data_IF_525792263987
#
_entry.id   IF_525792263987
#
_cell.length_a   1.000
_cell.length_b   1.000
_cell.length_c   1.000
_cell.angle_alpha   90.00
_cell.angle_beta   90.00
_cell.angle_gamma   90.00
#
_symmetry.space_group_name_H-M   'P 1'
#
loop_
_entity.id
_entity.type
_entity.pdbx_description
1 polymer ?
#
# COMPACT_ATOMS: atom_id res chain seq x y z
N UNK A 1 22.69 -11.22 48.79
CA UNK A 1 21.05 -11.34 47.54
C UNK A 1 22.12 -11.30 46.29
N UNK A 2 22.46 -12.63 45.65
CA UNK A 2 23.25 -12.76 44.40
C UNK A 2 22.31 -12.26 43.16
N UNK A 3 22.78 -11.18 42.44
CA UNK A 3 22.15 -10.73 41.13
C UNK A 3 22.19 -12.05 40.06
N UNK A 4 21.32 -12.73 39.55
CA UNK A 4 22.18 -13.09 38.78
C UNK A 4 21.72 -12.50 37.47
N UNK A 5 22.95 -12.10 37.03
CA UNK A 5 23.07 -11.29 35.36
C UNK A 5 22.97 -12.26 34.48
N UNK A 6 21.86 -12.94 33.75
CA UNK A 6 21.37 -13.45 32.59
C UNK A 6 22.38 -13.14 31.91
N UNK A 7 23.58 -14.04 31.81
CA UNK A 7 24.17 -13.76 30.17
C UNK A 7 24.05 -13.87 29.27
N UNK A 8 22.64 -13.08 28.54
CA UNK A 8 22.24 -13.76 26.89
C UNK A 8 23.49 -13.91 26.43
N UNK A 9 23.77 -15.39 26.04
CA UNK A 9 24.51 -15.45 24.92
C UNK A 9 24.15 -14.52 24.17
N UNK A 10 25.49 -14.02 23.91
CA UNK A 10 25.63 -12.77 22.46
C UNK A 10 26.30 -13.30 21.16
N UNK A 11 26.13 -14.78 20.79
CA UNK A 11 27.06 -15.37 19.70
C UNK A 11 25.90 -16.15 19.20
N UNK A 12 24.75 -16.32 19.42
CA UNK A 12 23.76 -16.39 18.39
C UNK A 12 23.50 -15.30 17.77
N UNK A 13 24.48 -15.22 16.87
CA UNK A 13 23.81 -14.10 15.24
C UNK A 13 22.81 -14.58 14.76
N UNK A 14 22.01 -13.41 14.52
CA UNK A 14 20.08 -13.48 14.45
C UNK A 14 20.30 -14.58 12.83
N UNK A 15 19.65 -15.24 12.57
CA UNK A 15 19.54 -16.18 11.87
C UNK A 15 18.33 -15.10 10.93
N UNK A 16 18.37 -14.07 11.30
CA UNK A 16 16.70 -13.66 10.53
C UNK A 16 17.56 -12.51 9.38
N UNK A 17 17.07 -12.91 8.28
CA UNK A 17 17.42 -11.70 6.85
C UNK A 17 16.04 -11.18 6.59
N UNK A 18 16.23 -10.09 6.60
CA UNK A 18 14.89 -9.16 5.90
C UNK A 18 15.61 -8.64 4.29
N UNK A 19 14.34 -8.55 3.55
CA UNK A 19 14.34 -8.10 1.93
C UNK A 19 12.96 -7.48 1.61
N UNK A 20 13.23 -6.38 0.83
CA UNK A 20 11.97 -5.51 0.64
C UNK A 20 11.56 -5.39 -0.92
N UNK A 21 10.54 -5.49 -0.98
CA UNK A 21 10.02 -4.58 -1.84
C UNK A 21 9.06 -3.31 -2.41
N UNK A 22 9.55 -2.75 -2.68
CA UNK A 22 8.81 -1.51 -2.90
C UNK A 22 7.93 -1.20 -3.99
N UNK A 23 6.40 -0.61 -3.73
CA UNK A 23 6.33 -0.32 -5.34
C UNK A 23 5.86 1.34 -4.94
N UNK A 24 5.50 1.90 -6.21
CA UNK A 24 5.21 3.52 -5.95
C UNK A 24 4.54 3.58 -7.72
N UNK A 25 3.81 4.40 -7.00
CA UNK A 25 3.23 5.42 -8.49
C UNK A 25 4.10 6.55 -9.08
N UNK A 26 4.02 6.26 -10.33
CA UNK A 26 4.88 7.16 -11.45
C UNK A 26 3.73 7.72 -12.09
N UNK A 27 3.33 9.01 -11.57
CA UNK A 27 2.45 9.79 -12.26
C UNK A 27 2.80 11.12 -13.45
N UNK A 28 1.93 11.59 -14.42
CA UNK A 28 2.28 12.77 -15.19
C UNK A 28 0.95 13.35 -15.70
N UNK A 29 0.46 14.46 -14.88
CA UNK A 29 1.33 14.49 -13.61
C UNK A 29 0.24 14.10 -12.37
N UNK A 30 -0.96 13.37 -12.48
CA UNK A 30 -2.25 13.16 -11.62
C UNK A 30 -1.98 11.80 -11.06
N UNK A 31 -1.94 11.05 -12.63
CA UNK A 31 -2.46 9.78 -13.01
C UNK A 31 -1.13 8.33 -13.35
N UNK A 32 -1.16 7.79 -12.86
CA UNK A 32 -0.18 6.91 -13.51
C UNK A 32 -0.39 6.63 -14.85
N UNK A 33 0.76 6.44 -15.97
CA UNK A 33 0.80 6.49 -17.17
C UNK A 33 1.54 5.33 -17.98
N UNK A 34 1.38 4.86 -19.23
CA UNK A 34 2.33 3.55 -19.12
C UNK A 34 3.42 4.07 -19.21
N UNK A 35 3.72 5.40 -19.57
CA UNK A 35 5.46 6.05 -19.35
C UNK A 35 5.90 5.52 -18.15
N UNK A 36 5.49 5.16 -17.21
CA UNK A 36 6.04 4.64 -16.14
C UNK A 36 6.78 3.20 -16.35
N UNK A 37 7.01 2.55 -17.51
CA UNK A 37 7.31 1.23 -18.03
C UNK A 37 8.74 1.46 -18.68
N UNK A 38 8.75 3.17 -19.08
CA UNK A 38 9.84 3.58 -19.44
C UNK A 38 11.25 3.86 -18.65
N UNK A 39 10.68 4.21 -17.23
CA UNK A 39 11.97 4.18 -16.34
C UNK A 39 11.91 2.58 -15.98
N UNK A 40 11.45 1.95 -15.96
CA UNK A 40 11.45 0.44 -15.44
C UNK A 40 12.48 0.01 -17.01
N UNK A 41 12.35 0.36 -18.05
CA UNK A 41 12.85 -0.37 -18.93
C UNK A 41 14.30 0.53 -19.11
N UNK A 42 14.77 2.32 -18.56
CA UNK A 42 15.64 2.03 -18.29
C UNK A 42 16.78 1.66 -17.20
N UNK A 43 16.19 1.52 -16.20
CA UNK A 43 16.87 0.64 -15.23
C UNK A 43 17.26 -0.61 -15.39
N UNK A 44 16.40 -1.07 -16.43
CA UNK A 44 16.78 -2.87 -16.73
C UNK A 44 17.95 -2.50 -17.72
N UNK A 45 17.78 -2.16 -18.62
CA UNK A 45 19.04 -1.18 -19.80
C UNK A 45 20.74 -0.88 -18.93
N UNK A 46 20.17 -0.32 -18.09
CA UNK A 46 21.32 0.38 -17.43
C UNK A 46 22.24 -0.87 -16.33
N UNK A 47 21.43 -1.81 -15.76
CA UNK A 47 22.17 -3.24 -14.95
C UNK A 47 20.82 -4.02 -15.11
N UNK A 48 20.75 -5.15 -15.77
CA UNK A 48 20.07 -5.96 -16.47
C UNK A 48 20.45 -7.25 -15.17
N UNK A 49 21.13 -7.34 -14.88
CA UNK A 49 21.43 -8.27 -13.85
C UNK A 49 20.79 -8.06 -12.57
N UNK A 50 20.59 -6.97 -12.45
CA UNK A 50 20.15 -6.34 -11.31
C UNK A 50 18.89 -6.51 -11.55
N UNK A 51 18.01 -5.72 -12.37
CA UNK A 51 17.02 -4.90 -12.11
C UNK A 51 15.89 -5.88 -13.14
N UNK A 52 16.64 -7.11 -13.74
CA UNK A 52 15.18 -7.93 -14.25
C UNK A 52 14.91 -9.13 -13.23
N UNK A 53 15.25 -8.99 -11.76
CA UNK A 53 14.53 -9.47 -11.08
C UNK A 53 14.24 -8.39 -9.78
N UNK A 54 14.85 -7.92 -9.59
CA UNK A 54 14.45 -6.63 -8.74
C UNK A 54 13.33 -5.65 -8.96
N UNK A 55 12.76 -5.80 -10.03
CA UNK A 55 11.91 -4.86 -10.64
C UNK A 55 10.45 -5.10 -11.28
N UNK A 56 9.68 -4.88 -11.15
CA UNK A 56 8.15 -5.52 -11.27
C UNK A 56 7.61 -4.18 -11.62
N UNK A 57 5.83 -4.43 -12.47
CA UNK A 57 5.22 -3.72 -12.89
C UNK A 57 3.84 -4.19 -12.85
N UNK A 58 2.79 -3.23 -12.02
CA UNK A 58 1.50 -3.85 -12.01
C UNK A 58 0.08 -2.94 -12.77
N UNK A 59 -0.91 -3.74 -13.09
CA UNK A 59 -1.93 -3.14 -13.46
C UNK A 59 -3.15 -3.09 -12.84
N UNK A 60 -4.07 -2.57 -13.35
CA UNK A 60 -5.40 -2.32 -12.65
C UNK A 60 -5.90 -3.72 -13.20
N UNK A 61 -7.18 -4.08 -12.67
CA UNK A 61 -7.69 -5.13 -13.20
C UNK A 61 -9.35 -4.57 -13.12
N UNK A 62 -10.08 -5.56 -14.24
CA UNK A 62 -11.72 -5.11 -14.31
C UNK A 62 -12.16 -4.06 -14.48
N UNK A 63 -13.04 -3.50 -13.95
CA UNK A 63 -13.27 -2.11 -14.20
C UNK A 63 -12.53 -0.84 -13.90
N UNK A 64 -12.18 -0.98 -13.08
CA UNK A 64 -10.76 -0.27 -12.73
C UNK A 64 -9.39 0.28 -13.85
N UNK A 65 -9.45 -0.48 -14.46
CA UNK A 65 -8.54 -0.59 -15.67
C UNK A 65 -9.15 0.79 -16.50
N UNK A 66 -10.38 0.88 -16.37
CA UNK A 66 -10.99 2.34 -17.11
C UNK A 66 -10.71 3.71 -16.70
N UNK A 67 -10.50 3.37 -15.29
CA UNK A 67 -10.16 4.68 -14.64
C UNK A 67 -8.66 4.78 -14.47
N UNK A 68 -7.77 3.85 -14.53
CA UNK A 68 -6.37 4.34 -14.47
C UNK A 68 -5.53 2.92 -14.86
N UNK A 69 -5.39 2.55 -16.03
CA UNK A 69 -4.63 1.04 -16.20
C UNK A 69 -3.50 0.87 -15.68
N UNK A 70 -2.58 1.40 -16.14
CA UNK A 70 -1.01 1.33 -15.22
C UNK A 70 -1.59 1.69 -13.49
N UNK A 71 -0.40 0.79 -12.92
CA UNK A 71 -0.87 0.77 -11.41
C UNK A 71 0.41 1.10 -10.95
N UNK A 72 1.03 0.72 -10.14
CA UNK A 72 2.80 0.38 -9.63
C UNK A 72 3.56 0.45 -10.16
N UNK A 73 4.81 0.80 -9.77
CA UNK A 73 6.04 -0.05 -10.52
C UNK A 73 6.86 -0.57 -8.97
N UNK A 74 7.34 -1.42 -9.08
CA UNK A 74 8.01 -1.95 -8.04
C UNK A 74 9.70 -1.72 -8.16
N UNK A 75 10.71 -1.87 -6.95
CA UNK A 75 11.93 -2.11 -6.79
C UNK A 75 11.82 -3.04 -5.92
N UNK A 76 13.31 -4.12 -5.65
CA UNK A 76 13.22 -5.04 -4.63
C UNK A 76 14.70 -5.06 -4.24
N UNK A 77 14.58 -5.04 -2.99
CA UNK A 77 16.46 -5.20 -2.35
C UNK A 77 16.64 -6.86 -2.55
N UNK A 78 17.80 -7.06 -2.18
CA UNK A 78 18.69 -8.22 -1.84
C UNK A 78 18.33 -8.32 -0.32
N UNK A 79 18.18 -10.11 0.46
CA UNK A 79 18.42 -10.09 1.77
C UNK A 79 19.24 -9.61 2.30
N UNK A 80 19.05 -9.12 3.45
CA UNK A 80 20.24 -8.49 4.38
C UNK A 80 19.57 -9.13 5.37
N UNK A 81 21.39 -9.26 6.52
CA UNK A 81 20.80 -9.67 7.97
C UNK A 81 21.15 -8.06 8.95
N UNK A 82 21.51 -6.62 8.30
CA UNK A 82 22.03 -5.54 8.66
C UNK A 82 20.89 -4.73 8.08
N UNK A 83 20.02 -3.99 9.19
CA UNK A 83 18.84 -3.17 8.79
C UNK A 83 19.98 -1.75 8.00
N UNK A 84 20.80 -1.32 8.32
CA UNK A 84 21.55 -0.42 7.65
C UNK A 84 22.02 -0.49 6.25
N UNK A 85 22.78 -1.76 5.91
CA UNK A 85 22.70 -2.20 4.49
C UNK A 85 21.65 -2.46 3.78
N UNK A 86 20.29 -2.70 4.64
CA UNK A 86 19.84 -2.94 3.59
C UNK A 86 19.24 -1.98 3.43
N UNK A 87 18.73 -0.63 4.29
CA UNK A 87 18.47 0.87 4.02
C UNK A 87 19.16 1.43 3.05
N UNK A 88 20.48 0.90 2.76
CA UNK A 88 21.41 1.95 2.07
C UNK A 88 21.12 1.25 0.36
N UNK A 89 21.03 0.12 0.53
CA UNK A 89 20.37 -0.74 -1.32
C UNK A 89 19.19 0.06 -1.70
N UNK A 90 17.94 0.07 -0.54
CA UNK A 90 16.89 0.61 -1.06
C UNK A 90 16.91 2.21 -1.50
N UNK A 91 18.09 2.93 -0.73
CA UNK A 91 18.34 4.47 -1.29
C UNK A 91 19.02 4.54 -2.34
N UNK A 92 19.65 3.28 -2.73
CA UNK A 92 20.70 3.28 -4.55
C UNK A 92 19.27 3.30 -5.02
N UNK A 93 18.42 2.39 -4.61
CA UNK A 93 17.28 1.55 -5.41
C UNK A 93 16.09 2.80 -5.73
N UNK A 94 16.06 3.82 -5.23
CA UNK A 94 15.31 4.58 -5.08
C UNK A 94 15.63 5.88 -5.66
N UNK A 95 16.97 6.21 -6.00
CA UNK A 95 17.89 7.01 -5.91
C UNK A 95 18.38 6.42 -7.73
N UNK A 96 18.45 5.71 -8.07
CA UNK A 96 18.47 5.12 -9.52
C UNK A 96 16.21 5.00 -10.25
N UNK A 97 15.77 4.67 -9.71
CA UNK A 97 14.01 4.59 -9.92
C UNK A 97 13.88 6.42 -9.57
N UNK A 98 14.71 7.41 -9.13
CA UNK A 98 13.97 8.98 -9.34
C UNK A 98 15.12 9.34 -10.44
N UNK A 99 15.63 9.09 -10.52
CA UNK A 99 17.11 9.16 -11.57
C UNK A 99 15.74 8.66 -13.33
N UNK A 100 15.85 7.88 -13.21
CA UNK A 100 14.87 6.62 -14.49
C UNK A 100 13.55 7.74 -14.78
N UNK A 101 12.95 8.06 -13.20
CA UNK A 101 11.65 8.81 -13.78
C UNK A 101 11.73 9.88 -14.56
N UNK A 102 12.85 10.49 -14.40
CA UNK A 102 12.87 11.71 -14.83
C UNK A 102 12.28 13.15 -14.02
N UNK A 103 11.29 13.81 -15.35
CA UNK A 103 10.18 14.58 -14.40
C UNK A 103 8.88 14.37 -13.82
N UNK A 104 8.49 12.95 -14.12
CA UNK A 104 7.77 12.53 -13.55
C UNK A 104 7.32 12.73 -11.77
N UNK A 105 6.21 12.67 -11.34
CA UNK A 105 6.27 12.64 -9.89
C UNK A 105 6.82 11.21 -9.28
N UNK A 106 6.93 10.67 -8.00
CA UNK A 106 6.87 9.26 -7.83
C UNK A 106 6.07 9.69 -6.37
N UNK A 107 4.71 8.80 -6.46
CA UNK A 107 4.02 9.05 -5.39
C UNK A 107 3.94 7.33 -4.17
N UNK A 108 4.62 7.88 -3.19
CA UNK A 108 5.12 6.61 -2.34
C UNK A 108 3.78 6.47 -1.38
N UNK A 109 2.75 5.91 -2.00
CA UNK A 109 1.02 5.97 -1.26
C UNK A 109 0.87 4.53 -1.27
N UNK A 110 -0.23 4.24 -0.33
CA UNK A 110 -0.72 2.97 -1.03
C UNK A 110 -2.23 2.57 -1.67
N UNK A 111 -2.30 4.14 -2.29
CA UNK A 111 -3.57 3.95 -3.12
C UNK A 111 -3.76 6.01 -3.33
N UNK A 112 -3.88 5.98 -4.49
CA UNK A 112 -3.86 7.45 -4.84
C UNK A 112 -5.08 7.87 -4.73
N UNK A 113 -5.32 9.40 -4.32
CA UNK A 113 -6.48 9.96 -3.50
C UNK A 113 -8.24 10.07 -4.33
N UNK A 114 -7.60 10.47 -5.64
CA UNK A 114 -8.59 10.56 -6.91
C UNK A 114 -9.57 9.54 -7.00
N UNK A 115 -8.73 8.16 -6.76
CA UNK A 115 -9.09 6.86 -7.50
C UNK A 115 -10.28 6.54 -6.43
N UNK A 116 -11.18 5.42 -7.01
CA UNK A 116 -11.54 4.53 -5.99
C UNK A 116 -11.56 3.43 -6.83
N UNK A 117 -10.57 2.87 -6.77
CA UNK A 117 -10.10 1.50 -7.76
C UNK A 117 -8.96 0.59 -6.70
N UNK A 118 -9.84 -0.80 -6.17
CA UNK A 118 -9.33 -1.42 -5.24
C UNK A 118 -8.32 -1.89 -5.89
N UNK A 119 -8.11 -2.23 -7.34
CA UNK A 119 -7.02 -2.64 -7.93
C UNK A 119 -5.85 -2.18 -8.17
N UNK A 120 -5.77 -0.66 -7.95
CA UNK A 120 -4.28 0.74 -8.56
C UNK A 120 -4.03 1.00 -7.05
N UNK A 121 -3.60 -0.12 -6.36
CA UNK A 121 -2.83 0.05 -4.53
C UNK A 121 -1.32 0.15 -5.48
N UNK A 122 -0.80 0.13 -4.45
CA UNK A 122 1.01 0.41 -4.00
C UNK A 122 1.26 -0.56 -2.66
N UNK A 123 2.23 -1.23 -2.71
CA UNK A 123 2.63 -1.96 -1.05
C UNK A 123 4.08 -1.82 -0.57
N UNK A 124 3.98 -2.13 0.09
CA UNK A 124 6.18 -2.27 1.12
C UNK A 124 5.29 -3.90 1.01
N UNK A 125 6.41 -4.72 0.48
CA UNK A 125 6.57 -6.03 0.78
C UNK A 125 7.78 -5.99 2.44
N UNK A 126 7.80 -7.03 2.89
CA UNK A 126 9.06 -7.28 3.64
C UNK A 126 9.01 -8.66 3.45
N UNK A 127 10.22 -9.15 3.37
CA UNK A 127 10.37 -10.80 2.96
C UNK A 127 11.54 -10.73 5.01
N UNK A 128 11.15 -12.22 5.46
CA UNK A 128 11.76 -12.52 6.33
C UNK A 128 12.44 -13.63 6.15
N UNK A 129 13.81 -14.12 5.87
CA UNK A 129 14.13 -15.28 5.67
C UNK A 129 14.38 -15.84 7.63
N UNK A 130 13.86 -17.26 7.60
CA UNK A 130 13.90 -17.68 9.06
C UNK A 130 14.59 -19.30 8.80
N UNK A 131 15.28 -19.17 9.74
CA UNK A 131 15.08 -21.35 9.80
C UNK A 131 14.07 -22.23 9.45
N UNK A 132 13.92 -23.34 8.84
CA UNK A 132 12.62 -23.82 9.22
C UNK A 132 11.80 -23.99 9.53
N UNK A 133 12.83 -24.80 11.13
CA UNK A 133 12.18 -24.87 12.23
C UNK A 133 11.41 -23.76 13.13
N UNK A 134 11.98 -22.32 12.65
CA UNK A 134 11.50 -21.32 13.44
C UNK A 134 10.18 -20.72 12.58
N UNK A 135 10.22 -21.30 11.25
CA UNK A 135 8.97 -20.24 10.41
C UNK A 135 7.55 -20.26 11.10
N UNK A 136 7.11 -21.20 11.61
CA UNK A 136 5.95 -21.50 12.15
C UNK A 136 5.78 -20.31 13.37
N UNK A 137 6.60 -20.20 13.90
CA UNK A 137 6.69 -19.34 15.70
C UNK A 137 6.79 -18.16 14.59
N UNK A 138 7.95 -17.53 14.07
CA UNK A 138 7.67 -16.16 13.43
C UNK A 138 6.99 -15.72 13.13
N UNK A 139 6.02 -16.66 12.01
CA UNK A 139 4.99 -16.25 11.44
C UNK A 139 3.38 -16.01 12.55
N UNK A 140 3.76 -16.79 13.58
CA UNK A 140 2.40 -16.68 14.34
C UNK A 140 2.88 -15.25 15.49
N UNK A 141 4.39 -14.86 15.89
CA UNK A 141 4.35 -13.90 16.10
C UNK A 141 4.45 -12.54 15.17
N UNK A 142 4.30 -12.43 14.02
CA UNK A 142 4.44 -11.26 13.33
C UNK A 142 3.20 -11.35 13.15
N UNK A 143 2.25 -12.12 12.91
CA UNK A 143 0.49 -12.35 13.01
C UNK A 143 -0.01 -11.16 13.96
N UNK A 144 0.36 -11.33 15.04
CA UNK A 144 -0.19 -11.06 16.13
C UNK A 144 0.43 -9.76 16.14
N UNK A 145 1.49 -9.49 15.87
CA UNK A 145 1.33 -7.63 16.07
C UNK A 145 1.32 -7.07 14.84
N UNK A 146 0.56 -7.44 13.82
CA UNK A 146 0.61 -6.86 12.09
C UNK A 146 0.10 -6.01 12.43
N UNK A 147 -1.35 -5.57 13.04
CA UNK A 147 -2.39 -4.59 13.34
C UNK A 147 -1.08 -3.28 13.87
N UNK A 148 -0.49 -3.26 14.78
CA UNK A 148 0.64 -2.00 14.86
C UNK A 148 1.61 -1.63 13.68
N UNK A 149 1.78 -2.77 12.83
CA UNK A 149 2.56 -2.59 11.63
C UNK A 149 2.13 -1.96 10.71
N UNK A 150 0.71 -2.16 10.81
CA UNK A 150 -0.25 -1.22 9.35
C UNK A 150 -0.08 -0.09 9.55
N UNK A 151 -0.31 0.46 11.17
CA UNK A 151 -0.62 1.93 11.53
C UNK A 151 0.54 2.84 11.34
N UNK A 152 2.01 1.75 11.42
CA UNK A 152 3.38 2.42 10.98
C UNK A 152 3.34 2.82 9.76
N UNK A 153 2.78 1.99 8.57
CA UNK A 153 3.13 2.24 7.34
C UNK A 153 1.90 3.28 6.47
N UNK A 154 0.49 2.80 7.20
CA UNK A 154 -0.34 4.16 6.74
C UNK A 154 -0.27 4.80 6.01
N UNK A 155 -0.22 5.18 4.55
CA UNK A 155 -0.42 6.43 3.89
C UNK A 155 -1.19 6.71 2.63
N UNK A 156 -2.32 5.86 2.35
CA UNK A 156 -3.69 5.68 1.95
C UNK A 156 -4.76 6.40 2.23
N UNK A 157 -5.11 7.70 2.89
CA UNK A 157 -6.17 7.84 3.62
C UNK A 157 -7.44 8.58 3.11
N UNK A 158 -7.43 8.15 1.68
CA UNK A 158 -8.51 9.13 0.89
C UNK A 158 -8.96 7.76 -0.70
N UNK A 159 -10.61 7.61 -1.14
CA UNK A 159 -10.63 6.97 -2.26
C UNK A 159 -11.90 7.94 -2.56
N UNK A 160 -11.51 7.98 -3.65
CA UNK A 160 -12.80 8.77 -4.78
C UNK A 160 -13.06 10.02 -4.48
N UNK A 161 -11.72 11.08 -3.87
CA UNK A 161 -11.36 12.14 -3.57
C UNK A 161 -12.06 12.21 -2.05
N UNK A 162 -12.67 11.27 -1.08
CA UNK A 162 -13.16 11.40 0.01
C UNK A 162 -12.51 11.22 1.25
N UNK A 163 -12.27 11.47 1.77
CA UNK A 163 -11.08 10.49 3.27
C UNK A 163 -12.24 9.17 3.55
N UNK A 164 -11.59 8.69 3.61
CA UNK A 164 -11.47 7.01 3.99
C UNK A 164 -11.24 7.19 5.62
N UNK A 165 -10.03 7.51 5.65
CA UNK A 165 -9.58 6.90 7.27
C UNK A 165 -8.25 6.69 7.25
N UNK A 166 -7.15 5.63 7.57
CA UNK A 166 -6.10 5.13 7.45
C UNK A 166 -5.57 4.67 6.68
N UNK A 167 -5.53 3.45 6.27
CA UNK A 167 -5.61 2.81 4.91
C UNK A 167 -6.35 1.90 4.20
N UNK A 168 -6.83 3.04 2.74
CA UNK A 168 -7.73 2.06 1.85
C UNK A 168 -7.25 1.06 1.12
N UNK A 169 -5.98 1.47 0.75
CA UNK A 169 -5.44 -0.08 0.56
C UNK A 169 -5.62 -1.03 1.11
N UNK A 170 -5.07 -1.51 2.47
CA UNK A 170 -5.59 -2.46 3.61
C UNK A 170 -7.05 -2.83 3.93
N UNK A 171 -7.53 -1.95 3.57
CA UNK A 171 -9.49 -2.26 3.91
C UNK A 171 -10.02 -2.27 2.57
N UNK A 172 -9.70 -2.14 1.30
CA UNK A 172 -10.40 -2.31 0.43
C UNK A 172 -9.55 -3.67 -1.00
N UNK A 173 -8.16 -3.09 -0.90
CA UNK A 173 -7.57 -4.15 -1.67
C UNK A 173 -7.94 -5.19 -2.19
N UNK A 174 -7.65 -5.76 -3.47
CA UNK A 174 -8.19 -7.63 -3.43
C UNK A 174 -6.94 -8.54 -3.53
N UNK A 175 -5.44 -7.50 -3.56
CA UNK A 175 -4.48 -8.29 -3.51
C UNK A 175 -3.96 -9.17 -1.88
N UNK A 176 -4.13 -7.98 -1.07
CA UNK A 176 -3.77 -8.40 0.41
C UNK A 176 -5.92 -8.33 1.36
N UNK A 177 -5.67 -9.08 2.38
CA UNK A 177 -7.05 -9.64 3.18
C UNK A 177 -6.60 -10.17 4.72
N UNK A 178 -7.29 -10.23 5.37
CA UNK A 178 -7.43 -11.03 6.65
C UNK A 178 -6.65 -12.52 6.67
N UNK A 179 -6.01 -12.70 7.79
CA UNK A 179 -5.26 -13.74 8.05
C UNK A 179 -6.76 -15.19 8.08
N UNK A 180 -5.94 -16.46 6.80
CA UNK A 180 -6.79 -17.46 6.58
C UNK A 180 -6.04 -18.69 7.44
N UNK A 181 -7.01 -19.73 7.61
CA UNK A 181 -6.45 -20.68 7.92
C UNK A 181 -4.89 -21.45 6.96
N UNK A 182 -4.80 -21.32 5.88
CA UNK A 182 -3.64 -21.43 4.64
C UNK A 182 -2.71 -20.25 5.31
N UNK A 183 -1.63 -20.43 5.41
CA UNK A 183 -0.79 -19.86 5.53
C UNK A 183 0.09 -18.82 4.67
N UNK A 184 -0.29 -20.48 3.41
CA UNK A 184 0.23 -19.90 2.12
C UNK A 184 -0.91 -19.30 0.67
N UNK A 185 -2.00 -18.90 1.61
CA UNK A 185 -3.11 -17.89 0.14
C UNK A 185 -2.34 -17.33 0.21
N UNK A 186 -2.18 -16.52 -1.00
CA UNK A 186 -1.48 -15.56 -1.76
C UNK A 186 -2.22 -14.55 -1.29
N UNK A 187 -3.87 -13.87 -1.20
CA UNK A 187 -4.38 -12.80 -1.13
C UNK A 187 -4.72 -12.50 0.17
N UNK A 188 -3.74 -12.64 1.14
CA UNK A 188 -3.60 -12.17 2.33
C UNK A 188 -2.64 -11.04 3.04
N UNK A 189 -2.64 -10.91 4.35
CA UNK A 189 -1.85 -9.36 4.85
C UNK A 189 -0.57 -10.17 5.16
N UNK A 190 -0.63 -11.39 5.15
CA UNK A 190 1.06 -12.29 5.58
C UNK A 190 1.12 -13.77 5.16
N UNK A 191 2.15 -13.92 4.65
CA UNK A 191 2.45 -15.06 4.13
C UNK A 191 3.39 -15.74 4.13
N UNK A 192 3.19 -17.50 4.16
CA UNK A 192 4.36 -18.34 4.30
C UNK A 192 4.97 -18.40 2.43
N UNK A 193 5.51 -17.78 1.91
CA UNK A 193 5.88 -17.28 0.55
C UNK A 193 6.48 -18.87 -0.11
N UNK A 194 6.21 -19.65 -0.79
CA UNK A 194 6.27 -20.43 -1.22
C UNK A 194 7.52 -20.73 -2.31
N UNK A 195 7.97 -19.68 -3.04
CA UNK A 195 8.75 -19.63 -3.67
C UNK A 195 10.24 -19.18 -3.57
N UNK A 196 10.36 -18.86 -2.59
CA UNK A 196 10.94 -17.98 -1.70
C UNK A 196 11.66 -19.06 -0.60
N UNK A 197 10.53 -19.52 0.50
CA UNK A 197 10.45 -19.88 1.60
C UNK A 197 10.68 -19.17 2.52
N UNK A 198 10.35 -18.09 2.18
CA UNK A 198 10.15 -16.29 2.86
C UNK A 198 9.19 -16.41 3.97
N UNK A 199 8.67 -15.85 5.53
CA UNK A 199 7.54 -15.45 5.36
C UNK A 199 7.60 -13.81 4.71
N UNK A 200 6.26 -13.83 4.27
CA UNK A 200 6.00 -11.94 3.52
C UNK A 200 5.01 -11.28 3.93
N UNK A 201 5.65 -9.87 4.79
CA UNK A 201 4.63 -9.49 4.75
C UNK A 201 4.04 -8.45 3.91
N UNK A 202 2.78 -8.62 3.52
CA UNK A 202 2.31 -7.69 2.34
C UNK A 202 1.10 -6.37 2.52
N UNK A 203 1.14 -6.49 4.06
CA UNK A 203 -0.07 -5.02 4.40
C UNK A 203 0.76 -4.10 4.23
N UNK A 204 1.51 -3.19 4.54
CA UNK A 204 2.18 -2.83 4.66
C UNK A 204 2.19 -1.42 3.45
N UNK A 205 1.88 -0.28 3.78
CA UNK A 205 1.90 1.01 3.10
C UNK A 205 3.32 1.28 2.26
N UNK A 206 3.75 1.92 1.33
CA UNK A 206 4.95 2.59 0.85
C UNK A 206 5.33 3.63 2.02
N UNK A 207 6.95 3.49 2.20
CA UNK A 207 7.27 4.64 3.34
C UNK A 207 8.26 5.42 2.75
N UNK A 208 8.12 6.84 2.37
CA UNK A 208 9.09 7.38 2.16
C UNK A 208 9.87 7.79 3.34
N UNK A 209 9.79 7.94 4.00
CA UNK A 209 10.37 8.25 5.66
C UNK A 209 11.44 7.05 6.11
N UNK A 210 13.04 7.19 6.06
CA UNK A 210 13.33 5.79 6.08
C UNK A 210 13.71 5.49 7.61
N UNK A 211 13.97 6.94 8.29
CA UNK A 211 13.40 6.84 9.98
C UNK A 211 12.36 6.06 10.25
N UNK A 212 10.79 6.14 9.96
CA UNK A 212 9.81 5.54 10.03
C UNK A 212 9.93 4.17 9.04
N UNK A 213 10.68 3.84 8.43
CA UNK A 213 11.25 2.32 8.18
C UNK A 213 11.95 1.45 8.53
N UNK A 214 12.93 2.24 9.11
CA UNK A 214 14.11 1.70 9.71
C UNK A 214 13.55 1.55 11.24
N UNK A 215 12.18 2.28 12.36
CA UNK A 215 11.59 1.77 12.89
C UNK A 215 10.63 0.28 13.03
N UNK A 216 9.79 0.49 11.69
CA UNK A 216 9.38 -0.64 11.59
C UNK A 216 10.36 -1.93 11.30
N UNK A 217 11.44 -1.75 10.55
CA UNK A 217 12.20 -3.20 10.48
C UNK A 217 12.71 -3.56 11.85
N UNK A 218 12.94 -2.89 12.57
CA UNK A 218 13.43 -3.05 14.12
C UNK A 218 12.51 -3.60 14.51
N UNK A 219 11.35 -3.59 14.64
CA UNK A 219 10.19 -3.95 15.18
C UNK A 219 9.70 -5.47 14.62
N UNK A 220 10.37 -5.45 13.42
CA UNK A 220 9.87 -6.90 12.62
C UNK A 220 11.10 -7.93 12.86
N UNK A 221 12.09 -7.43 13.04
CA UNK A 221 13.24 -7.60 13.04
C UNK A 221 12.97 -8.71 14.98
N UNK A 222 12.63 -7.99 15.94
CA UNK A 222 12.80 -7.62 17.26
C UNK A 222 11.53 -9.39 17.31
N UNK A 223 10.14 -9.13 16.93
CA UNK A 223 9.07 -9.87 16.63
C UNK A 223 9.06 -11.03 16.30
N UNK A 224 10.27 -10.99 15.16
CA UNK A 224 10.79 -12.36 14.60
C UNK A 224 11.81 -13.32 15.27
N UNK A 225 12.83 -12.30 16.11
CA UNK A 225 13.62 -13.10 17.09
C UNK A 225 12.82 -13.65 18.33
N UNK A 226 11.59 -13.58 18.61
CA UNK A 226 10.86 -13.92 19.68
C UNK A 226 10.97 -15.50 20.06
N UNK A 227 11.25 -15.87 21.32
CA UNK A 227 11.77 -17.48 20.86
C UNK A 227 9.89 -18.50 21.20
N UNK A 228 9.39 -17.72 21.57
CA UNK A 228 7.62 -18.79 21.80
C UNK A 228 6.88 -18.15 20.72
N UNK A 229 6.04 -18.97 20.16
CA UNK A 229 5.06 -18.51 19.25
C UNK A 229 3.97 -18.00 20.67
N UNK A 230 3.16 -16.96 19.71
CA UNK A 230 2.14 -15.93 20.19
C UNK A 230 0.89 -16.61 19.89
N UNK A 231 -0.26 -16.26 20.41
CA UNK A 231 -1.70 -16.81 19.97
C UNK A 231 -1.94 -16.33 18.81
N UNK A 232 -2.42 -17.01 17.51
CA UNK A 232 -3.17 -16.60 16.20
C UNK A 232 -4.48 -16.61 16.20
N UNK A 233 -5.58 -15.42 16.93
CA UNK A 233 -6.29 -15.46 16.70
C UNK A 233 -6.90 -14.73 15.96
N UNK A 234 -7.42 -14.90 15.10
CA UNK A 234 -7.80 -14.67 13.35
C UNK A 234 -9.38 -13.32 13.53
N UNK A 235 -10.14 -13.99 14.78
CA UNK A 235 -10.92 -13.32 14.98
C UNK A 235 -10.56 -11.43 15.48
N UNK A 236 -9.61 -11.67 16.52
CA UNK A 236 -9.00 -10.57 17.40
C UNK A 236 -8.70 -9.76 15.73
N UNK A 237 -7.75 -10.46 14.97
CA UNK A 237 -6.39 -10.05 14.10
C UNK A 237 -7.63 -9.50 13.58
N UNK A 238 -8.91 -9.91 12.67
CA UNK A 238 -9.44 -9.20 11.81
C UNK A 238 -10.12 -7.41 12.22
N UNK A 239 -10.85 -7.64 13.19
CA UNK A 239 -11.58 -6.93 14.25
C UNK A 239 -10.30 -5.72 14.51
N UNK A 240 -9.30 -5.79 15.03
CA UNK A 240 -8.09 -4.89 15.11
C UNK A 240 -7.24 -4.26 13.58
N UNK A 241 -7.52 -5.23 12.65
CA UNK A 241 -6.74 -4.70 11.33
C UNK A 241 -7.78 -3.44 10.55
N UNK A 242 -9.43 -4.35 11.07
CA UNK A 242 -10.34 -3.16 10.62
C UNK A 242 -10.19 -1.87 11.29
N UNK A 243 -9.72 -1.70 12.65
CA UNK A 243 -9.54 -0.75 13.38
C UNK A 243 -8.42 -0.02 12.81
N UNK A 244 -7.05 -0.35 12.86
CA UNK A 244 -6.00 0.14 11.96
C UNK A 244 -5.87 0.57 10.89
N UNK A 245 -6.60 -0.28 9.55
CA UNK A 245 -7.00 0.66 8.42
C UNK A 245 -8.18 1.99 8.25
N UNK A 246 -9.12 2.08 9.58
CA UNK A 246 -10.32 2.45 9.19
C UNK A 246 -10.42 3.50 9.94
N UNK A 247 -9.75 3.43 11.36
CA UNK A 247 -10.17 4.28 12.34
C UNK A 247 -8.34 5.06 12.88
N UNK A 248 -7.34 4.27 13.02
CA UNK A 248 -6.28 4.57 13.95
C UNK A 248 -5.79 3.85 14.72
N UNK A 249 -4.98 4.62 15.50
CA UNK A 249 -4.71 4.17 17.21
C UNK A 249 -5.74 3.96 18.37
N UNK A 250 -6.89 3.04 18.13
CA UNK A 250 -7.54 2.76 19.23
C UNK A 250 -7.09 2.32 20.73
N UNK A 251 -8.29 2.03 21.85
CA UNK A 251 -7.63 1.27 22.73
C UNK A 251 -7.08 0.09 23.03
N UNK A 252 -7.98 -0.71 21.72
CA UNK A 252 -7.08 -2.11 21.30
C UNK A 252 -6.23 -2.37 21.19
N UNK A 253 -5.63 -0.96 19.83
CA UNK A 253 -4.51 -0.95 19.65
C UNK A 253 -3.53 -0.29 20.91
N UNK A 254 -3.64 0.42 21.60
CA UNK A 254 -3.19 1.01 22.49
C UNK A 254 -2.59 -0.76 23.47
N UNK A 255 -3.27 -1.53 23.83
CA UNK A 255 -3.26 -2.23 24.43
C UNK A 255 -2.27 -3.48 23.98
N UNK A 256 -2.21 -3.56 22.69
CA UNK A 256 -1.72 -4.54 21.83
C UNK A 256 0.01 -3.87 21.71
N UNK A 257 -0.33 -2.41 22.18
CA UNK A 257 1.27 -1.92 21.65
C UNK A 257 2.39 -1.83 23.36
N UNK A 258 1.66 -1.84 23.97
CA UNK A 258 1.72 -2.34 25.77
C UNK A 258 2.37 -3.63 25.49
N UNK A 259 1.71 -4.35 24.86
CA UNK A 259 2.18 -6.06 24.78
C UNK A 259 3.86 -6.28 24.26
N UNK A 260 3.70 -4.93 22.14
CA UNK A 260 4.60 -5.23 21.95
C UNK A 260 6.05 -4.60 22.65
N UNK A 261 5.81 -3.70 23.64
CA UNK A 261 7.19 -2.55 24.07
C UNK A 261 7.60 -3.41 25.09
N UNK A 262 7.11 -4.66 25.74
CA UNK A 262 8.05 -5.81 26.01
C UNK A 262 8.92 -6.36 25.07
N UNK A 263 9.61 -6.11 24.15
CA UNK A 263 9.88 -6.49 23.11
C UNK A 263 10.64 -5.57 22.35
N UNK A 264 10.12 -4.72 22.31
CA UNK A 264 10.76 -3.37 21.03
C UNK A 264 10.20 -1.96 21.20
N UNK A 265 10.37 -1.34 21.97
CA UNK A 265 9.26 0.32 21.97
C UNK A 265 9.51 0.91 20.73
N UNK A 266 8.30 0.80 20.52
CA UNK A 266 7.47 1.81 18.50
C UNK A 266 7.22 2.55 19.39
N UNK A 267 7.99 4.10 19.37
CA UNK A 267 7.54 5.45 19.52
C UNK A 267 6.48 5.39 19.22
N UNK A 268 5.58 6.33 20.58
CA UNK A 268 4.01 5.77 20.44
C UNK A 268 3.51 6.88 19.31
N UNK A 269 4.32 8.31 19.68
CA UNK A 269 3.90 9.69 18.76
C UNK A 269 4.05 8.33 16.70
N UNK A 270 4.45 8.18 16.73
CA UNK A 270 4.60 7.12 14.96
C UNK A 270 3.30 6.61 14.87
N UNK A 271 2.49 6.20 16.13
CA UNK A 271 1.22 5.45 16.03
C UNK A 271 0.14 6.28 16.12
N UNK A 272 0.32 7.31 16.93
CA UNK A 272 -0.76 8.24 17.33
C UNK A 272 -0.99 9.25 15.60
N UNK A 273 0.34 9.74 15.34
CA UNK A 273 -0.07 10.40 13.93
C UNK A 273 0.49 9.42 12.89
N UNK A 274 0.09 9.30 12.20
CA UNK A 274 0.71 8.42 11.22
C UNK A 274 0.50 9.28 10.04
N UNK A 275 1.45 8.41 8.83
CA UNK A 275 1.61 9.21 7.86
C UNK A 275 0.45 9.65 6.62
N UNK A 276 -0.55 8.92 7.11
CA UNK A 276 -2.12 8.94 6.73
C UNK A 276 -2.37 10.45 7.38
N UNK A 277 -2.34 10.78 8.48
CA UNK A 277 -3.03 11.98 9.17
C UNK A 277 -2.11 12.94 8.71
N UNK A 278 -0.71 13.07 8.45
CA UNK A 278 0.25 14.20 7.54
C UNK A 278 -0.65 14.25 6.40
N UNK A 279 -0.62 13.47 5.78
CA UNK A 279 -1.61 13.58 4.37
C UNK A 279 -2.71 14.49 3.95
N UNK A 280 -3.12 14.02 5.33
CA UNK A 280 -4.44 14.58 5.54
C UNK A 280 -4.07 15.93 5.96
N UNK A 281 -3.82 16.43 6.54
CA UNK A 281 -3.73 17.71 6.97
C UNK A 281 -3.24 18.60 6.28
N UNK A 282 -2.11 17.89 5.32
CA UNK A 282 -1.69 18.95 4.11
C UNK A 282 -2.64 19.09 3.22
N UNK A 283 -3.54 18.14 2.56
CA UNK A 283 -4.72 18.29 1.95
C UNK A 283 -6.07 19.47 2.06
N UNK A 284 -6.37 19.51 3.48
CA UNK A 284 -6.83 20.48 4.25
C UNK A 284 -6.60 21.70 4.36
N UNK A 285 -5.31 21.85 4.14
CA UNK A 285 -4.47 23.27 4.45
C UNK A 285 -4.34 23.63 2.94
N UNK A 286 -4.07 22.82 1.79
CA UNK A 286 -4.12 23.21 0.86
C UNK A 286 -5.48 23.94 0.33
N UNK A 287 -6.08 23.08 0.34
CA UNK A 287 -7.76 23.69 0.11
C UNK A 287 -8.15 25.37 0.63
N UNK A 288 -7.33 24.71 2.01
CA UNK A 288 -7.79 26.37 2.53
C UNK A 288 -7.21 27.82 1.58
N UNK A 289 -5.72 27.28 1.41
CA UNK A 289 -4.76 27.98 1.06
C UNK A 289 -5.35 28.87 -0.82
N UNK A 290 -6.04 27.83 -1.47
CA UNK A 290 -6.45 27.64 -3.13
C UNK A 290 -8.06 28.04 -2.75
N UNK A 291 -8.66 28.05 -1.98
CA UNK A 291 -10.13 28.33 -1.90
C UNK A 291 -9.68 29.89 -1.32
N UNK A 292 -8.73 31.04 -1.55
CA UNK A 292 -9.30 32.05 -0.70
C UNK A 292 -10.66 32.47 -0.46
N UNK A 293 -11.11 32.50 0.79
CA UNK A 293 -12.72 32.59 1.35
C UNK A 293 -12.83 33.86 0.51
N UNK A 294 -13.77 34.14 -0.12
CA UNK A 294 -14.84 34.96 -0.98
C UNK A 294 -15.31 35.54 -0.03
N UNK A 295 -14.97 35.62 1.43
CA UNK A 295 -15.53 37.08 2.47
C UNK A 295 -14.91 38.02 2.09
N UNK A 296 -15.65 38.34 0.96
CA UNK A 296 -15.58 40.15 0.64
C UNK A 296 -16.47 40.09 2.56
N UNK A 297 -15.52 41.48 2.87
CA UNK A 297 -16.70 41.90 4.08
C UNK A 297 -17.85 42.64 3.57
N UNK A 298 -18.49 42.07 3.37
CA UNK A 298 -20.10 42.60 3.07
C UNK A 298 -19.97 44.25 3.97
N UNK A 299 -19.66 44.94 3.05
CA UNK A 299 -19.90 45.98 4.50
C UNK A 299 -21.21 46.14 4.25
N UNK A 300 -20.84 46.16 5.54
CA UNK A 300 -22.56 46.87 6.53
C UNK A 300 -23.20 48.20 6.24
N UNK A 301 -23.59 48.23 4.88
CA UNK A 301 -23.56 49.62 4.38
C UNK A 301 -25.58 49.39 4.28
N UNK A 302 -25.87 50.16 5.12
CA UNK A 302 -27.13 50.88 5.39
C UNK A 302 -28.74 50.03 5.91
N UNK A 303 -28.48 50.43 7.15
CA UNK A 303 -29.72 50.67 7.87
C UNK A 303 -30.55 51.52 6.93
N UNK A 304 -31.77 50.97 5.63
CA UNK A 304 -32.83 51.46 4.86
C UNK A 304 -33.77 50.63 5.37
N UNK A 305 -34.64 51.44 6.55
CA UNK A 305 -36.18 50.97 6.46
C UNK A 305 -37.35 50.00 5.40
N UNK A 306 -37.23 48.97 5.59
CA UNK A 306 -38.01 48.21 4.51
C UNK A 306 -39.50 48.39 5.19
N UNK A 307 -40.07 49.33 4.29
CA UNK A 307 -42.04 49.32 3.83
C UNK A 307 -42.21 47.80 3.71
N UNK A 308 -43.45 47.23 4.39
CA UNK A 308 -44.28 46.65 4.62
C UNK A 308 -44.99 46.25 3.08
N UNK A 309 -45.09 44.75 3.18
CA UNK A 309 -46.51 43.77 2.29
C UNK A 309 -46.28 43.26 1.37
N UNK A 310 -46.35 42.28 1.03
CA UNK A 310 -47.23 41.08 0.64
C UNK A 310 -47.68 39.97 1.31
N UNK A 311 -48.46 39.16 1.41
CA UNK A 311 -48.23 37.75 1.66
C UNK A 311 -48.59 36.75 0.27
N UNK A 312 -47.66 35.50 0.15
CA UNK A 312 -48.05 34.74 -0.70
C UNK A 312 -48.31 33.18 -0.11
N UNK A 313 -49.45 32.92 -1.22
CA UNK A 313 -50.44 31.86 -0.26
C UNK A 313 -49.51 30.45 -0.17
N UNK A 314 -49.73 29.24 0.32
CA UNK A 314 -49.47 27.74 0.45
C UNK A 314 -50.08 27.18 -0.74
N UNK A 315 -49.45 26.49 -1.60
CA UNK A 315 -50.44 25.43 -2.22
C UNK A 315 -49.74 24.35 -2.40
N UNK A 316 -49.95 23.23 -1.77
CA UNK A 316 -48.94 22.02 -2.16
C UNK A 316 -49.62 21.15 -3.14
N UNK A 317 -49.11 20.35 -3.72
CA UNK A 317 -49.69 18.92 -3.98
C UNK A 317 -48.42 17.66 -4.81
N UNK A 318 -49.22 16.64 -4.11
CA UNK A 318 -48.19 15.48 -3.87
C UNK A 318 -48.16 14.87 -5.48
N UNK A 319 -46.89 14.24 -5.58
CA UNK A 319 -46.31 13.84 -7.07
C UNK A 319 -46.47 12.30 -6.86
N UNK A 320 -47.80 11.70 -8.00
CA UNK A 320 -47.64 10.07 -7.38
C UNK A 320 -47.10 9.53 -9.02
N UNK A 321 -45.87 9.23 -8.73
CA UNK A 321 -44.91 8.33 -10.14
C UNK A 321 -44.01 7.33 -9.74
N UNK A 322 -44.11 6.19 -9.34
CA UNK A 322 -43.36 4.90 -8.68
C UNK A 322 -43.48 4.13 -10.41
N UNK A 323 -43.11 4.26 -11.36
CA UNK A 323 -42.83 3.07 -12.30
C UNK A 323 -41.66 2.04 -12.36
N UNK A 324 -42.06 0.95 -12.05
CA UNK A 324 -41.79 -0.44 -12.04
C UNK A 324 -41.19 -0.85 -13.18
N UNK A 325 -39.83 -1.01 -13.59
CA UNK A 325 -39.53 -1.82 -14.91
C UNK A 325 -38.66 -3.16 -14.28
N UNK A 326 -39.25 -4.54 -14.77
CA UNK A 326 -38.15 -5.73 -15.14
C UNK A 326 -37.13 -5.81 -15.46
N UNK A 327 -36.53 -6.38 -15.01
CA UNK A 327 -35.17 -6.99 -15.63
C UNK A 327 -35.50 -7.97 -16.27
N UNK A 328 -35.11 -8.34 -17.87
CA UNK A 328 -35.45 -9.39 -18.75
C UNK A 328 -33.71 -9.86 -18.30
N UNK A 329 -33.74 -11.30 -18.38
CA UNK A 329 -32.36 -12.32 -17.98
C UNK A 329 -31.95 -12.12 -19.95
N UNK A 330 -30.57 -12.50 -19.98
CA UNK A 330 -29.70 -13.31 -20.86
C UNK A 330 -28.81 -13.40 -20.85
N UNK A 331 -28.87 -14.92 -21.20
CA UNK A 331 -27.88 -15.64 -20.57
C UNK A 331 -26.51 -16.12 -21.45
N UNK A 332 -25.38 -16.53 -21.08
CA UNK A 332 -24.50 -16.98 -21.88
C UNK A 332 -23.21 -16.45 -22.90
N UNK A 333 -22.21 -16.24 -21.99
CA UNK A 333 -21.35 -17.03 -22.93
C UNK A 333 -20.09 -17.85 -21.92
N UNK A 334 -18.95 -18.68 -22.23
CA UNK A 334 -18.40 -19.11 -20.83
C UNK A 334 -16.43 -18.57 -20.86
N UNK A 335 -16.89 -18.27 -19.98
CA UNK A 335 -15.12 -18.31 -19.13
C UNK A 335 -14.70 -18.88 -17.78
N UNK A 336 -13.50 -19.45 -18.15
CA UNK A 336 -12.61 -20.04 -17.00
C UNK A 336 -13.39 -19.86 -15.50
N UNK A 337 -13.79 -20.86 -14.61
CA UNK A 337 -14.34 -21.54 -13.59
C UNK A 337 -13.38 -21.25 -12.52
N UNK A 338 -13.19 -20.28 -11.92
CA UNK A 338 -12.87 -20.01 -10.83
C UNK A 338 -13.29 -21.04 -9.66
N UNK A 339 -13.70 -21.53 -9.25
CA UNK A 339 -14.46 -21.98 -8.19
C UNK A 339 -15.29 -21.29 -7.33
N UNK A 340 -16.70 -21.61 -7.24
CA UNK A 340 -17.46 -19.95 -6.90
C UNK A 340 -16.82 -20.20 -5.15
N UNK A 341 -16.64 -18.66 -4.82
CA UNK A 341 -16.83 -18.85 -3.58
C UNK A 341 -17.40 -18.64 -2.73
N UNK A 342 -17.29 -20.01 -1.63
CA UNK A 342 -17.62 -19.74 -0.27
C UNK A 342 -18.28 -18.76 0.36
N UNK A 343 -19.17 -18.07 -0.05
CA UNK A 343 -19.88 -17.86 0.89
C UNK A 343 -19.40 -16.28 2.24
N UNK A 344 -18.41 -15.74 2.13
CA UNK A 344 -18.22 -14.44 3.14
C UNK A 344 -18.39 -13.60 1.60
N UNK A 345 -19.47 -13.04 1.16
CA UNK A 345 -20.00 -11.62 0.93
C UNK A 345 -19.18 -10.71 2.11
N UNK A 346 -18.04 -10.22 2.36
CA UNK A 346 -17.80 -8.91 2.98
C UNK A 346 -19.22 -8.13 2.72
N UNK A 347 -19.87 -7.36 3.86
CA UNK A 347 -20.80 -6.88 3.75
C UNK A 347 -20.14 -5.61 3.32
N UNK A 348 -20.38 -5.44 1.58
CA UNK A 348 -19.18 -3.55 1.51
C UNK A 348 -19.61 -2.82 3.13
N UNK A 349 -19.12 -2.44 3.62
CA UNK A 349 -19.35 -1.53 4.64
C UNK A 349 -20.26 -0.49 4.28
N UNK A 350 -21.29 -0.99 4.33
CA UNK A 350 -22.85 0.30 4.00
C UNK A 350 -22.35 1.16 5.30
N UNK A 351 -21.31 1.60 5.54
CA UNK A 351 -21.14 3.04 6.02
C UNK A 351 -22.36 3.71 6.51
N UNK A 352 -23.23 4.22 7.41
CA UNK A 352 -24.73 4.45 7.71
C UNK A 352 -23.77 5.87 6.86
N UNK A 353 -24.76 5.87 5.55
CA UNK A 353 -25.36 7.28 4.96
C UNK A 353 -25.85 7.75 5.69
N UNK A 354 -25.07 8.81 6.58
CA UNK A 354 -25.81 10.05 7.21
C UNK A 354 -26.57 10.87 6.36
N UNK A 355 -28.36 9.93 6.54
CA UNK A 355 -29.80 10.34 5.77
C UNK A 355 -29.58 11.90 6.12
N UNK A 356 -29.03 12.76 5.83
CA UNK A 356 -29.72 14.39 6.14
C UNK A 356 -29.11 15.24 5.35
N UNK A 357 -29.36 15.94 4.44
CA UNK A 357 -29.01 16.90 3.78
C UNK A 357 -29.12 16.88 2.21
N UNK A 358 -29.16 17.27 0.80
CA UNK A 358 -29.17 17.60 -0.26
C UNK A 358 -27.92 18.22 -0.68
N UNK A 359 -26.24 18.02 0.29
CA UNK A 359 -25.17 18.87 -0.10
C UNK A 359 -24.98 18.15 -1.11
N UNK A 360 -25.61 19.01 -2.62
CA UNK A 360 -25.00 18.67 -4.08
C UNK A 360 -23.34 18.80 -4.21
N UNK A 361 -23.07 17.69 -4.70
CA UNK A 361 -21.85 17.47 -5.72
C UNK A 361 -20.73 18.32 -5.54
N UNK A 362 -20.24 19.38 -4.79
CA UNK A 362 -19.38 20.46 -4.71
C UNK A 362 -17.94 19.93 -4.18
N UNK A 363 -17.85 18.65 -3.67
CA UNK A 363 -16.62 17.85 -3.09
C UNK A 363 -15.78 17.30 -3.88
N UNK A 364 -16.17 17.01 -5.01
CA UNK A 364 -14.67 15.81 -5.75
C UNK A 364 -14.21 17.09 -6.59
N UNK A 365 -14.96 18.10 -6.66
CA UNK A 365 -13.93 19.44 -7.82
C UNK A 365 -12.32 19.67 -6.49
N UNK A 366 -12.76 20.17 -5.20
CA UNK A 366 -11.73 19.96 -4.41
C UNK A 366 -10.78 19.80 -3.89
N UNK A 367 -10.66 18.44 -4.62
CA UNK A 367 -9.05 17.42 -4.16
C UNK A 367 -8.66 17.92 -5.72
N UNK A 368 -8.58 17.55 -6.54
CA UNK A 368 -8.40 17.83 -7.92
C UNK A 368 -7.61 18.85 -8.28
N UNK A 369 -7.80 20.09 -7.83
CA UNK A 369 -7.35 21.58 -7.18
C UNK A 369 -5.59 21.17 -6.60
N UNK A 370 -5.78 20.09 -5.30
CA UNK A 370 -4.49 19.91 -4.48
C UNK A 370 -3.84 18.86 -5.11
N UNK A 371 -4.16 18.33 -5.37
CA UNK A 371 -3.21 16.94 -6.45
C UNK A 371 -1.65 17.27 -6.44
N UNK A 372 -1.78 18.06 -7.18
CA UNK A 372 -0.19 18.17 -8.02
C UNK A 372 0.41 18.80 -6.79
N UNK A 373 -0.26 19.97 -6.05
CA UNK A 373 1.08 20.13 -5.26
C UNK A 373 1.39 19.02 -3.85
N UNK A 374 0.31 18.02 -3.58
CA UNK A 374 0.63 16.66 -2.70
C UNK A 374 1.77 16.27 -3.34
N UNK A 375 1.46 15.71 -4.81
CA UNK A 375 2.24 14.86 -5.61
C UNK A 375 3.31 15.65 -5.65
N UNK A 376 3.97 16.57 -5.66
CA UNK A 376 4.89 17.34 -6.03
C UNK A 376 5.85 17.33 -4.18
N UNK A 377 5.15 17.41 -3.77
CA UNK A 377 5.62 17.24 -2.26
C UNK A 377 6.02 15.61 -1.69
N UNK A 378 4.84 14.88 -1.88
CA UNK A 378 5.31 13.46 -2.13
C UNK A 378 6.61 12.84 -2.68
N UNK A 379 7.03 13.27 -4.01
CA UNK A 379 7.72 13.30 -5.18
C UNK A 379 9.28 13.55 -4.54
N UNK A 380 9.57 15.29 -3.86
CA UNK A 380 10.50 15.47 -3.10
C UNK A 380 10.54 14.87 -2.04
N UNK A 381 10.03 14.64 -1.36
CA UNK A 381 10.07 13.22 -0.10
C UNK A 381 10.62 12.10 -0.17
N UNK A 382 10.01 11.89 -1.34
CA UNK A 382 10.84 10.58 -1.71
C UNK A 382 12.64 10.46 -2.53
N UNK A 383 12.50 11.64 -2.88
CA UNK A 383 13.89 11.66 -3.73
C UNK A 383 15.04 12.24 -2.76
N UNK A 384 14.46 13.00 -1.66
CA UNK A 384 15.08 13.62 -1.24
C UNK A 384 15.24 13.25 0.60
N UNK A 385 13.87 12.44 1.13
CA UNK A 385 13.72 12.18 2.43
C UNK A 385 13.41 13.27 3.42
N UNK A 386 13.10 14.38 2.83
CA UNK A 386 12.31 15.42 3.40
C UNK A 386 11.14 15.64 3.07
N UNK A 387 9.76 16.13 4.22
CA UNK A 387 8.79 16.41 3.88
C UNK A 387 8.50 17.43 4.08
N UNK A 388 8.66 18.19 2.50
CA UNK A 388 8.62 19.74 2.27
C UNK A 388 7.82 20.27 0.79
N UNK A 389 7.65 21.58 1.13
CA UNK A 389 6.39 21.92 0.41
C UNK A 389 7.32 22.35 -0.62
N UNK A 390 6.70 21.74 -2.06
CA UNK A 390 7.35 22.31 -3.37
C UNK A 390 6.10 22.71 -4.64
N UNK A 391 6.63 23.10 -5.17
CA UNK A 391 5.70 23.86 -6.11
C UNK A 391 5.71 22.96 -7.40
N UNK A 392 4.31 22.83 -7.86
CA UNK A 392 4.18 21.76 -9.25
C UNK A 392 4.99 22.43 -10.05
N UNK A 393 5.05 21.07 -10.71
CA UNK A 393 6.03 21.39 -12.19
C UNK A 393 5.31 20.85 -13.33
N UNK A 394 5.13 21.14 -14.41
CA UNK A 394 4.34 20.49 -15.57
C UNK A 394 4.72 19.25 -16.05
N UNK A 395 4.32 18.21 -16.56
CA UNK A 395 5.30 16.61 -16.58
C UNK A 395 4.21 16.00 -18.00
N UNK A 396 4.65 16.11 -19.18
CA UNK A 396 3.96 15.48 -20.27
C UNK A 396 4.19 14.30 -20.04
N UNK A 397 3.01 13.53 -20.59
CA UNK A 397 2.65 12.39 -21.07
C UNK A 397 3.39 11.80 -22.67
N UNK A 398 3.86 11.23 -23.05
CA UNK A 398 4.30 11.01 -24.05
C UNK A 398 4.30 9.21 -24.24
N UNK A 399 3.17 9.25 -25.41
CA UNK A 399 2.68 8.04 -25.96
C UNK A 399 4.13 7.25 -26.50
N UNK A 400 4.90 7.95 -27.00
CA UNK A 400 6.18 7.36 -27.39
C UNK A 400 7.17 7.11 -26.15
N UNK A 401 7.32 7.08 -25.42
CA UNK A 401 7.46 6.80 -23.88
C UNK A 401 7.00 5.84 -23.96
N UNK A 402 5.79 6.03 -23.65
CA UNK A 402 4.96 4.36 -23.09
C UNK A 402 5.42 3.00 -24.15
N UNK A 403 5.57 3.37 -25.38
CA UNK A 403 5.82 2.24 -26.50
C UNK A 403 7.11 1.83 -26.13
N UNK A 404 8.07 2.52 -25.71
CA UNK A 404 9.46 1.86 -26.25
C UNK A 404 9.34 1.75 -24.03
N UNK A 405 9.20 1.94 -23.19
CA UNK A 405 8.77 1.16 -22.05
C UNK A 405 8.17 0.44 -21.80
N UNK A 406 6.85 -0.25 -23.09
CA UNK A 406 6.28 -1.68 -23.08
C UNK A 406 7.33 -2.66 -23.60
N UNK A 407 7.91 -2.01 -24.90
CA UNK A 407 8.66 -3.19 -25.78
C UNK A 407 10.28 -3.35 -24.88
N UNK A 408 10.49 -1.98 -23.89
CA UNK A 408 12.04 -2.17 -23.64
C UNK A 408 12.45 -2.89 -22.22
N UNK A 409 11.23 -2.92 -21.89
CA UNK A 409 10.96 -3.69 -20.57
C UNK A 409 10.77 -5.31 -20.59
N UNK A 410 9.25 -5.37 -21.07
CA UNK A 410 8.47 -6.64 -21.08
C UNK A 410 8.90 -7.48 -21.89
N UNK A 411 9.87 -7.05 -23.67
CA UNK A 411 10.27 -7.90 -24.77
C UNK A 411 11.24 -8.73 -23.92
N UNK A 412 12.39 -8.36 -23.41
CA UNK A 412 13.62 -9.07 -22.38
C UNK A 412 12.91 -9.76 -21.29
N UNK A 413 11.95 -9.67 -20.97
CA UNK A 413 11.68 -10.59 -19.55
C UNK A 413 10.70 -11.11 -19.85
N UNK A 414 10.20 -11.07 -21.18
CA UNK A 414 9.10 -12.61 -21.80
C UNK A 414 9.54 -13.98 -21.41
N UNK A 415 10.84 -14.58 -21.67
CA UNK A 415 11.67 -15.45 -20.84
C UNK A 415 11.26 -16.19 -19.71
N UNK A 416 11.54 -15.13 -18.75
CA UNK A 416 11.21 -15.22 -17.47
C UNK A 416 10.14 -14.91 -17.00
N UNK A 417 9.27 -14.37 -17.01
CA UNK A 417 7.56 -14.33 -16.78
C UNK A 417 7.16 -15.44 -17.38
N UNK A 418 7.33 -16.31 -18.53
CA UNK A 418 6.98 -17.48 -18.99
C UNK A 418 7.37 -18.19 -17.96
N UNK A 419 9.00 -18.43 -17.24
CA UNK A 419 9.60 -19.76 -16.64
C UNK A 419 8.68 -19.29 -14.85
N UNK A 420 8.40 -18.21 -14.96
CA UNK A 420 7.51 -18.06 -13.08
C UNK A 420 6.64 -18.35 -13.45
N UNK A 421 5.76 -18.55 -14.26
CA UNK A 421 4.06 -18.70 -14.24
C UNK A 421 4.27 -20.51 -14.33
N UNK A 422 4.88 -20.87 -15.66
CA UNK A 422 5.24 -22.36 -15.52
C UNK A 422 5.17 -22.76 -14.52
N UNK A 423 6.85 -22.31 -13.59
CA UNK A 423 7.21 -22.66 -11.99
C UNK A 423 6.12 -22.64 -11.27
N UNK A 424 5.32 -21.74 -11.01
CA UNK A 424 4.16 -20.89 -10.16
C UNK A 424 2.92 -22.40 -10.54
N UNK A 425 2.88 -23.06 -11.80
CA UNK A 425 1.78 -23.99 -12.04
C UNK A 425 2.31 -25.26 -11.72
N UNK A 426 3.71 -25.70 -11.99
CA UNK A 426 4.37 -26.90 -11.88
C UNK A 426 5.06 -27.39 -10.54
N UNK A 427 5.54 -26.53 -9.44
CA UNK A 427 6.31 -26.35 -8.60
C UNK A 427 5.09 -27.68 -7.73
N UNK A 428 5.58 -28.98 -7.78
CA UNK A 428 4.83 -29.80 -6.25
C UNK A 428 5.34 -28.81 -5.01
N UNK A 429 4.76 -28.64 -4.25
CA UNK A 429 4.26 -28.13 -2.66
C UNK A 429 5.99 -29.12 -1.69
N UNK A 430 7.01 -28.48 -2.43
CA UNK A 430 8.12 -29.18 -1.72
C UNK A 430 8.58 -28.74 -0.53
N UNK A 431 8.25 -29.73 0.22
CA UNK A 431 8.52 -29.17 1.95
C UNK A 431 9.87 -29.27 1.87
N UNK A 432 10.99 -28.45 2.61
CA UNK A 432 12.22 -28.76 2.73
C UNK A 432 13.38 -27.68 1.89
N UNK A 433 12.71 -26.49 1.58
CA UNK A 433 13.54 -25.52 1.31
C UNK A 433 14.84 -25.03 2.55
N UNK A 434 15.65 -25.28 2.83
CA UNK A 434 16.67 -24.64 3.32
C UNK A 434 17.42 -23.10 2.36
N UNK A 435 17.32 -22.37 2.58
CA UNK A 435 17.57 -21.35 2.47
C UNK A 435 19.30 -21.39 2.08
N UNK A 436 20.18 -21.95 1.35
CA UNK A 436 20.99 -22.12 1.09
C UNK A 436 21.58 -20.86 -0.01
N UNK A 437 22.04 -19.90 0.26
CA UNK A 437 22.42 -18.96 -0.37
C UNK A 437 22.81 -19.15 -1.81
N UNK A 438 21.72 -18.90 -2.83
CA UNK A 438 21.62 -19.29 -4.52
C UNK A 438 23.14 -18.12 -4.49
N UNK A 439 23.92 -19.19 -4.56
CA UNK A 439 25.58 -19.08 -4.86
C UNK A 439 25.75 -17.64 -6.09
N UNK A 440 26.24 -16.98 -5.60
CA UNK A 440 26.76 -15.70 -6.37
C UNK A 440 27.48 -16.88 -7.72
N UNK A 441 26.71 -16.72 -8.86
CA UNK A 441 26.98 -16.92 -10.21
C UNK A 441 27.08 -18.78 -10.56
N UNK A 442 26.09 -18.97 -10.90
CA UNK A 442 26.03 -19.54 -12.54
C UNK A 442 25.02 -20.45 -12.79
N UNK A 443 24.68 -20.73 -14.25
CA UNK A 443 23.19 -20.94 -14.25
C UNK A 443 23.79 -22.82 -15.32
N UNK A 444 24.04 -23.15 -14.44
CA UNK A 444 24.10 -25.18 -14.25
C UNK A 444 23.56 -25.95 -13.47
N UNK A 445 22.20 -25.93 -13.16
CA UNK A 445 22.09 -27.38 -12.25
C UNK A 445 22.64 -28.45 -12.05
N UNK A 446 23.75 -29.05 -11.12
CA UNK A 446 24.01 -29.99 -10.38
C UNK A 446 22.66 -30.70 -10.14
N UNK A 447 22.27 -31.90 -10.32
CA UNK A 447 21.47 -32.75 -9.82
C UNK A 447 22.21 -33.35 -8.97
N UNK A 448 21.63 -33.35 -7.77
CA UNK A 448 22.14 -34.90 -6.80
C UNK A 448 21.37 -35.37 -6.71
N UNK A 449 21.89 -36.91 -7.47
CA UNK A 449 21.97 -38.08 -7.44
C UNK A 449 23.27 -38.70 -6.78
N UNK A 450 22.93 -39.22 -5.88
CA UNK A 450 23.91 -40.06 -4.79
C UNK A 450 23.65 -39.69 -3.34
#
# INVERSE_FOLDING_TARGET
>A
MSGILCVVSTYAASLITLGLEEEVFITAPTRPTLDALYALAKLLWRNPREYYKHTASNFARGRDARQCLMSSVEIATRPHRDIDALLEELRAHRAALANAAGDAYIVPVGHLFDLDAPTNTAGLHIHIGAPPERRQTVYANLAHFLPLLILLSASSPYAGGRYFGQSYRVAASFAIGALRDDPHYRFQDLILARRLGTIEIRVCDPIWDLARLRVLLEAVQAIAQLPTARPIDRARYAALRRQAACIGYTPDLQALHRELSAVYEIPEALLRETVSDRLRSYVQETRQTLTPSLRFPLHAGGTEPAHSLVPFAAHGEPNPHTAWFPSRSGDAFPHARFPPRSGDAFPHARFPSRSGGNLKEGGTSSIQSTLPYLYARLNHAYRTGRWEPVAPHSVRPSAWRGALGLLGYYLPRLPYTAYKAWAEWRAPIRDGYLLTETAVGDPTVCRADS
#
